data_IF_697857365575
#
_entry.id   IF_697857365575
#
_cell.length_a   1.000
_cell.length_b   1.000
_cell.length_c   1.000
_cell.angle_alpha   90.00
_cell.angle_beta   90.00
_cell.angle_gamma   90.00
#
_symmetry.space_group_name_H-M   'P 1'
#
loop_
_entity.id
_entity.type
_entity.pdbx_description
1 polymer ?
#
# COMPACT_ATOMS: atom_id res chain seq x y z
N UNK A 1 28.59 26.84 3.06
CA UNK A 1 26.80 27.12 3.26
C UNK A 1 25.97 26.48 2.15
N UNK A 2 25.16 25.52 2.73
CA UNK A 2 24.11 24.76 1.80
C UNK A 2 23.05 25.39 1.64
N UNK A 3 23.18 26.08 0.75
CA UNK A 3 21.33 26.26 0.55
C UNK A 3 20.26 25.63 0.42
N UNK A 4 19.17 25.75 1.81
CA UNK A 4 18.35 24.76 1.88
C UNK A 4 17.33 25.53 0.93
N UNK A 5 17.05 24.48 0.27
CA UNK A 5 16.16 24.35 -1.22
C UNK A 5 14.53 24.48 -0.15
N UNK A 6 14.38 25.26 -0.49
CA UNK A 6 12.88 25.71 0.02
C UNK A 6 11.68 25.51 -1.04
N UNK A 7 11.95 25.47 -2.28
CA UNK A 7 11.17 24.94 -3.35
C UNK A 7 10.70 23.71 -3.26
N UNK A 8 11.16 22.74 -2.52
CA UNK A 8 10.49 21.54 -2.31
C UNK A 8 10.18 21.07 -0.77
N UNK A 9 9.15 22.29 -0.06
CA UNK A 9 8.51 22.56 0.83
C UNK A 9 7.15 22.30 0.15
N UNK A 10 6.48 21.13 0.54
CA UNK A 10 4.87 21.29 0.22
C UNK A 10 4.26 21.69 1.14
N UNK A 11 3.32 22.71 0.83
CA UNK A 11 2.55 23.46 1.71
C UNK A 11 0.81 22.99 1.32
N UNK A 12 1.06 21.77 1.90
CA UNK A 12 -0.35 21.00 2.37
C UNK A 12 -0.83 21.05 3.59
N UNK A 13 -1.79 20.13 3.74
CA UNK A 13 -2.83 20.39 4.83
C UNK A 13 -2.36 19.37 6.23
N UNK A 14 -2.83 19.62 6.97
CA UNK A 14 -1.82 18.63 7.79
C UNK A 14 -1.91 17.62 8.07
N UNK A 15 -3.20 17.10 7.54
CA UNK A 15 -3.43 15.32 7.27
C UNK A 15 -2.62 15.10 6.04
N UNK A 16 -2.25 15.91 4.96
CA UNK A 16 -1.22 15.59 3.77
C UNK A 16 0.36 14.64 4.65
N UNK A 17 0.62 15.68 5.94
CA UNK A 17 2.20 15.73 6.04
C UNK A 17 1.62 14.51 7.93
N UNK A 18 1.06 14.07 8.08
CA UNK A 18 0.71 13.46 9.28
C UNK A 18 0.78 11.84 8.86
N UNK A 19 2.19 11.74 9.52
CA UNK A 19 2.00 9.95 9.71
C UNK A 19 2.94 9.50 11.03
N UNK A 20 2.41 8.38 11.50
CA UNK A 20 3.60 7.73 12.44
C UNK A 20 4.97 8.14 12.08
N UNK A 21 6.00 8.34 13.07
CA UNK A 21 7.53 8.37 13.07
C UNK A 21 8.01 6.73 12.39
N UNK A 22 8.70 7.30 11.14
CA UNK A 22 9.15 5.89 10.67
C UNK A 22 10.18 5.03 11.32
N UNK A 23 10.82 5.42 12.86
CA UNK A 23 11.34 4.65 13.41
C UNK A 23 10.09 3.75 14.47
N UNK A 24 9.16 3.28 14.19
CA UNK A 24 8.14 2.61 14.68
C UNK A 24 7.92 1.71 13.57
N UNK A 25 7.90 2.36 12.85
CA UNK A 25 7.58 0.95 11.32
C UNK A 25 7.76 -0.19 11.47
N UNK A 26 6.62 -1.17 11.01
CA UNK A 26 6.79 -2.10 11.20
C UNK A 26 6.18 -3.26 10.44
N UNK A 27 6.45 -4.60 10.07
CA UNK A 27 6.02 -5.01 8.87
C UNK A 27 4.37 -6.19 9.61
N UNK A 28 3.49 -5.45 9.24
CA UNK A 28 2.24 -6.50 9.94
C UNK A 28 1.26 -5.32 9.47
N UNK A 29 0.00 -5.97 10.22
CA UNK A 29 -1.25 -5.03 10.15
C UNK A 29 -1.34 -4.07 10.69
N UNK A 30 -1.31 -2.75 10.36
CA UNK A 30 -1.74 -1.29 11.19
C UNK A 30 -2.48 -1.56 12.39
N UNK A 31 -2.41 -0.78 13.10
CA UNK A 31 -2.76 0.03 14.22
C UNK A 31 -3.29 1.50 14.49
N UNK A 32 -4.49 0.99 14.59
CA UNK A 32 -5.42 1.93 14.54
C UNK A 32 -5.74 2.60 15.67
N UNK A 33 -6.60 3.88 15.90
CA UNK A 33 -6.74 4.64 17.00
C UNK A 33 -6.05 4.14 18.55
N UNK A 34 -6.76 4.00 19.31
CA UNK A 34 -6.09 4.08 20.92
C UNK A 34 -6.51 2.50 21.60
N UNK A 35 -6.90 1.70 20.96
CA UNK A 35 -7.13 0.61 21.73
C UNK A 35 -5.78 -0.23 21.91
N UNK A 36 -5.51 -1.19 23.06
CA UNK A 36 -4.39 -1.44 23.36
C UNK A 36 -4.42 -2.86 22.18
N UNK A 37 -3.42 -3.45 21.85
CA UNK A 37 -3.37 -4.34 21.08
C UNK A 37 -3.33 -5.60 22.12
N UNK A 38 -3.95 -7.69 21.89
CA UNK A 38 -4.02 -8.35 22.62
C UNK A 38 -2.39 -8.67 21.86
N UNK A 39 -1.81 -9.56 22.79
CA UNK A 39 -1.00 -11.02 22.13
C UNK A 39 -2.22 -11.82 21.03
N UNK A 40 -1.93 -12.89 20.70
CA UNK A 40 -2.15 -13.93 19.90
C UNK A 40 -3.01 -14.90 20.80
N UNK A 41 -4.07 -16.04 20.77
CA UNK A 41 -4.57 -16.78 22.07
C UNK A 41 -3.89 -17.70 22.28
N UNK A 42 -3.56 -17.97 21.04
CA UNK A 42 -3.09 -19.66 20.93
C UNK A 42 -1.08 -19.34 20.31
N UNK A 43 -0.93 -18.36 21.56
CA UNK A 43 0.86 -18.03 21.22
C UNK A 43 1.30 -19.46 22.10
N UNK A 44 0.32 -19.98 22.94
CA UNK A 44 1.45 -21.01 23.70
C UNK A 44 1.44 -22.25 22.74
N UNK A 45 0.66 -22.41 21.72
CA UNK A 45 0.28 -23.71 20.54
C UNK A 45 1.39 -23.26 19.44
N UNK A 46 1.94 -21.90 19.64
CA UNK A 46 2.97 -21.87 18.14
C UNK A 46 4.51 -22.63 18.78
N UNK A 47 4.63 -22.81 17.52
CA UNK A 47 6.29 -22.94 17.44
C UNK A 47 7.23 -21.90 17.85
N UNK A 48 8.61 -22.32 18.35
CA UNK A 48 9.87 -21.24 18.78
C UNK A 48 9.69 -20.55 18.25
N UNK A 49 9.92 -20.24 16.67
CA UNK A 49 9.67 -19.57 16.05
C UNK A 49 8.50 -18.07 15.59
N UNK A 50 7.53 -19.36 15.36
CA UNK A 50 6.03 -18.51 15.17
C UNK A 50 5.87 -17.61 16.55
N UNK A 51 6.04 -17.90 17.71
CA UNK A 51 6.01 -17.55 18.99
C UNK A 51 6.83 -16.09 18.68
N UNK A 52 8.33 -16.27 19.16
CA UNK A 52 8.73 -15.23 18.85
C UNK A 52 8.73 -14.43 17.91
N UNK A 53 7.82 -14.49 16.56
CA UNK A 53 7.35 -13.61 15.76
C UNK A 53 6.58 -12.85 16.43
N UNK A 54 5.35 -13.59 16.64
CA UNK A 54 4.22 -13.19 17.42
C UNK A 54 4.51 -11.98 18.29
N UNK A 55 5.40 -12.31 19.18
CA UNK A 55 5.94 -11.48 20.46
C UNK A 55 6.06 -10.22 19.73
N UNK A 56 7.21 -10.43 19.10
CA UNK A 56 8.14 -8.95 18.04
C UNK A 56 7.19 -7.87 18.05
N UNK A 57 5.76 -8.70 16.57
CA UNK A 57 4.91 -8.25 16.24
C UNK A 57 3.97 -7.52 17.31
N UNK A 58 3.53 -8.39 18.55
CA UNK A 58 2.90 -7.41 19.46
C UNK A 58 3.91 -6.28 20.00
N UNK A 59 4.62 -6.27 20.42
CA UNK A 59 5.47 -5.29 21.32
C UNK A 59 5.65 -4.32 19.71
N UNK A 60 5.61 -4.37 18.70
CA UNK A 60 5.97 -3.06 17.87
C UNK A 60 4.57 -2.65 17.64
N UNK A 61 3.29 -3.65 17.53
CA UNK A 61 2.27 -3.00 17.77
C UNK A 61 2.08 -2.30 18.88
N UNK A 62 2.04 -2.47 19.91
CA UNK A 62 1.89 -1.50 21.50
C UNK A 62 2.71 -0.59 21.16
N UNK A 63 4.12 -0.31 20.99
CA UNK A 63 4.79 0.66 20.82
C UNK A 63 3.98 1.86 19.36
N UNK A 64 2.80 1.31 18.67
CA UNK A 64 2.38 2.36 17.56
C UNK A 64 0.77 2.48 18.48
N UNK A 65 0.26 1.65 19.39
CA UNK A 65 -1.11 2.28 20.01
C UNK A 65 -0.38 3.10 21.22
N UNK A 66 0.69 2.97 21.48
CA UNK A 66 1.30 4.14 22.68
C UNK A 66 1.63 5.25 22.15
N UNK A 67 2.16 5.43 20.96
CA UNK A 67 2.22 7.09 19.87
C UNK A 67 0.94 7.52 19.93
N UNK A 68 -0.06 6.69 19.02
CA UNK A 68 -1.35 7.02 19.37
C UNK A 68 -1.76 7.56 20.68
N UNK A 69 -1.83 7.05 21.85
CA UNK A 69 -2.20 7.53 22.92
C UNK A 69 -1.65 8.55 23.48
N UNK A 70 0.12 8.43 23.64
CA UNK A 70 0.68 10.11 23.66
C UNK A 70 0.24 10.99 22.42
N UNK A 71 -0.21 10.84 21.15
CA UNK A 71 -0.40 11.85 20.22
C UNK A 71 -1.58 12.19 20.71
N UNK A 72 -2.28 11.56 21.29
CA UNK A 72 -3.80 12.17 21.28
C UNK A 72 -3.61 12.99 22.08
N UNK A 73 -2.65 12.47 23.65
CA UNK A 73 -2.89 13.61 24.83
C UNK A 73 -2.20 15.04 24.35
N UNK A 74 -0.98 14.26 23.66
CA UNK A 74 -0.15 15.65 23.63
C UNK A 74 -0.01 17.16 22.52
N UNK A 75 -1.02 16.70 21.47
CA UNK A 75 -0.85 16.86 20.31
C UNK A 75 -2.51 16.33 19.75
N UNK A 76 -3.77 17.02 20.54
CA UNK A 76 -4.82 16.38 19.36
C UNK A 76 -5.19 16.74 18.16
N UNK A 77 -4.73 17.90 17.30
CA UNK A 77 -5.00 18.13 16.20
C UNK A 77 -3.73 16.96 14.88
N UNK A 78 -2.83 16.58 15.55
CA UNK A 78 -2.07 15.96 15.20
C UNK A 78 -2.81 14.54 14.93
N UNK A 79 -3.24 14.38 16.10
CA UNK A 79 -3.79 12.63 16.38
C UNK A 79 -5.12 12.90 15.40
N UNK A 80 -6.23 13.73 14.92
CA UNK A 80 -7.73 14.26 14.61
C UNK A 80 -7.05 14.22 13.22
N UNK A 81 -5.87 14.49 12.50
CA UNK A 81 -4.82 14.36 11.11
C UNK A 81 -4.67 12.96 10.95
N UNK A 82 -4.16 12.12 11.85
CA UNK A 82 -4.35 10.86 11.89
C UNK A 82 -5.37 10.04 12.12
N UNK A 83 -6.29 10.14 12.50
CA UNK A 83 -7.80 9.59 12.29
C UNK A 83 -8.20 9.81 11.20
N UNK A 84 -8.49 11.11 10.44
CA UNK A 84 -8.82 11.41 9.04
C UNK A 84 -8.63 10.60 8.41
N UNK A 85 -7.09 10.22 8.17
CA UNK A 85 -6.36 9.37 7.03
C UNK A 85 -7.33 8.18 6.68
N UNK A 86 -8.13 7.49 7.78
CA UNK A 86 -8.41 6.58 8.03
C UNK A 86 -9.81 6.48 7.34
N UNK A 87 -10.44 7.59 7.06
CA UNK A 87 -12.04 7.41 6.26
C UNK A 87 -11.58 7.94 4.69
N UNK A 88 -12.71 7.36 4.54
CA UNK A 88 -13.08 7.09 2.73
C UNK A 88 -12.97 8.84 2.30
N UNK A 89 -13.16 9.58 2.95
CA UNK A 89 -12.76 11.26 2.28
C UNK A 89 -11.34 11.37 2.31
N UNK A 90 -10.36 10.99 3.24
CA UNK A 90 -8.86 11.12 2.61
C UNK A 90 -8.34 10.02 1.66
N UNK A 91 -9.02 9.17 1.74
CA UNK A 91 -8.49 7.90 0.36
C UNK A 91 -9.08 8.97 -0.91
N UNK A 92 -10.21 9.63 -0.77
CA UNK A 92 -10.87 9.92 -2.23
C UNK A 92 -9.58 10.95 -2.76
N UNK A 93 -9.34 12.21 -1.28
CA UNK A 93 -7.72 13.07 -1.65
C UNK A 93 -7.18 12.06 -2.13
N UNK A 94 -6.89 11.10 -1.66
CA UNK A 94 -5.22 10.76 -1.42
C UNK A 94 -5.37 9.91 -3.44
N UNK A 95 -6.49 9.37 -3.75
CA UNK A 95 -6.59 8.99 -5.02
C UNK A 95 -6.62 9.91 -6.08
N UNK A 96 -7.26 10.91 -5.98
CA UNK A 96 -6.58 11.98 -7.01
C UNK A 96 -5.42 12.24 -6.63
N UNK A 97 -4.26 12.13 -5.99
CA UNK A 97 -3.18 12.60 -6.07
C UNK A 97 -1.98 11.75 -6.58
N UNK A 98 -2.66 10.22 -6.20
CA UNK A 98 -1.89 9.32 -6.83
C UNK A 98 -2.45 8.47 -7.88
N UNK A 99 -3.63 9.45 -8.97
CA UNK A 99 -3.94 8.63 -10.00
C UNK A 99 -3.18 8.47 -10.98
N UNK A 100 -1.79 8.84 -11.25
CA UNK A 100 -0.71 8.60 -12.28
C UNK A 100 0.24 8.04 -11.75
N UNK A 101 0.06 7.30 -10.56
CA UNK A 101 1.21 6.45 -9.47
C UNK A 101 0.58 5.16 -9.53
N UNK A 102 -0.57 5.05 -8.99
CA UNK A 102 -1.28 3.84 -8.57
C UNK A 102 -2.07 3.01 -9.53
N UNK A 103 -2.41 4.29 -10.91
CA UNK A 103 -2.77 3.95 -11.68
C UNK A 103 -4.66 3.49 -11.84
N UNK A 104 -5.42 3.91 -13.10
CA UNK A 104 -6.90 3.98 -13.51
C UNK A 104 -7.59 3.18 -13.00
N UNK A 105 -6.56 1.50 -12.96
CA UNK A 105 -7.49 0.34 -12.80
C UNK A 105 -8.14 0.53 -10.91
N UNK A 106 -7.27 1.09 -10.26
CA UNK A 106 -7.64 1.42 -8.37
C UNK A 106 -8.42 2.29 -8.44
N UNK A 107 -8.25 3.31 -9.11
CA UNK A 107 -9.23 4.30 -8.80
C UNK A 107 -10.69 3.98 -9.43
N UNK A 108 -10.49 3.39 -10.40
CA UNK A 108 -12.08 2.74 -10.97
C UNK A 108 -12.71 1.84 -9.96
N UNK A 109 -12.06 0.74 -9.26
CA UNK A 109 -12.45 0.23 -8.31
C UNK A 109 -12.69 1.03 -7.24
N UNK A 110 -12.31 1.89 -6.59
CA UNK A 110 -12.67 2.56 -5.23
C UNK A 110 -13.75 3.67 -5.84
N UNK A 111 -13.54 4.30 -7.51
CA UNK A 111 -14.84 4.79 -7.90
C UNK A 111 -16.35 4.15 -7.56
N UNK A 112 -16.18 2.74 -7.82
CA UNK A 112 -17.10 1.58 -8.01
C UNK A 112 -17.43 1.18 -6.53
N UNK A 113 -16.76 1.03 -5.47
CA UNK A 113 -16.56 0.91 -3.96
C UNK A 113 -17.50 2.09 -3.39
N UNK A 114 -17.42 2.99 -3.79
CA UNK A 114 -17.92 4.06 -3.18
C UNK A 114 -19.34 4.59 -3.25
N UNK A 115 -19.89 3.79 -4.12
CA UNK A 115 -21.49 3.77 -4.43
C UNK A 115 -22.52 3.02 -3.32
N UNK A 116 -21.43 2.11 -2.43
CA UNK A 116 -21.98 1.63 -1.28
C UNK A 116 -21.88 2.47 0.46
N UNK A 117 -21.37 3.72 -0.28
CA UNK A 117 -20.82 4.42 1.15
C UNK A 117 -20.94 6.23 0.84
N UNK A 118 -21.65 6.31 -0.39
CA UNK A 118 -21.75 7.70 -1.12
C UNK A 118 -22.80 8.73 0.12
N UNK A 119 -23.89 8.07 0.59
CA UNK A 119 -24.60 9.18 1.43
C UNK A 119 -24.31 8.60 2.91
N UNK A 120 -22.68 8.54 2.97
CA UNK A 120 -22.14 8.92 4.26
C UNK A 120 -21.89 9.86 4.30
N UNK A 121 -20.67 10.34 3.02
CA UNK A 121 -20.45 11.67 2.86
C UNK A 121 -20.86 13.25 2.98
N UNK A 122 -20.24 13.89 3.57
CA UNK A 122 -20.97 15.55 3.92
C UNK A 122 -21.49 15.94 3.14
N UNK A 123 -21.02 15.76 1.72
CA UNK A 123 -21.77 16.39 0.77
C UNK A 123 -22.34 15.70 -0.36
N UNK A 124 -22.94 14.33 -0.03
CA UNK A 124 -23.57 13.43 -0.68
C UNK A 124 -25.12 13.74 -0.70
N UNK A 125 -25.45 14.27 0.46
CA UNK A 125 -26.64 14.16 1.43
C UNK A 125 -27.89 14.75 0.19
N UNK A 126 -27.75 15.18 -0.41
CA UNK A 126 -28.24 16.11 -1.43
C UNK A 126 -28.39 15.70 -3.32
N UNK A 127 -27.06 14.57 -3.40
CA UNK A 127 -27.56 13.81 -4.44
C UNK A 127 -26.99 12.32 -4.65
N UNK A 128 -27.92 11.81 -5.48
CA UNK A 128 -27.84 10.67 -6.13
C UNK A 128 -26.08 10.50 -6.13
N UNK A 129 -25.80 8.84 -6.14
CA UNK A 129 -24.42 8.91 -6.66
C UNK A 129 -24.51 8.82 -8.05
N UNK A 130 -23.56 9.68 -9.04
CA UNK A 130 -23.47 9.93 -10.23
C UNK A 130 -22.83 8.93 -11.19
N UNK A 131 -22.72 7.88 -11.20
CA UNK A 131 -22.00 6.90 -12.06
C UNK A 131 -23.49 5.87 -11.84
N UNK A 132 -23.29 4.40 -12.87
CA UNK A 132 -23.63 3.48 -12.87
C UNK A 132 -22.78 2.93 -14.00
N UNK A 133 -22.02 1.07 -13.31
CA UNK A 133 -21.67 0.75 -13.76
C UNK A 133 -22.17 -0.92 -13.75
N UNK A 134 -22.06 -1.26 -15.11
CA UNK A 134 -22.59 -2.35 -15.53
C UNK A 134 -22.00 -4.08 -14.47
N UNK A 135 -22.48 -4.90 -14.49
CA UNK A 135 -22.09 -6.18 -13.67
C UNK A 135 -20.47 -6.57 -14.61
N UNK A 136 -20.57 -6.41 -15.86
CA UNK A 136 -19.51 -7.19 -16.58
C UNK A 136 -18.44 -6.11 -16.71
N UNK A 137 -18.42 -4.88 -16.63
CA UNK A 137 -17.59 -3.72 -16.03
C UNK A 137 -16.64 -3.98 -14.92
N UNK A 138 -17.60 -4.18 -13.83
CA UNK A 138 -17.22 -3.94 -12.55
C UNK A 138 -16.42 -5.57 -12.35
N UNK A 139 -16.73 -6.26 -13.58
CA UNK A 139 -15.88 -8.01 -13.31
C UNK A 139 -14.13 -7.59 -13.74
N UNK A 140 -14.38 -6.62 -14.98
CA UNK A 140 -13.22 -6.10 -15.68
C UNK A 140 -12.61 -5.00 -14.88
N UNK A 141 -12.78 -4.30 -14.22
CA UNK A 141 -12.47 -3.86 -13.16
C UNK A 141 -11.58 -4.40 -12.25
N UNK A 142 -12.20 -5.33 -11.43
CA UNK A 142 -11.73 -6.06 -10.48
C UNK A 142 -10.56 -7.23 -11.17
N UNK A 143 -10.79 -7.67 -12.30
CA UNK A 143 -9.50 -8.65 -13.10
C UNK A 143 -8.41 -7.28 -13.45
N UNK A 144 -8.58 -6.14 -13.42
CA UNK A 144 -7.60 -5.15 -13.69
C UNK A 144 -7.28 -4.81 -12.50
N UNK A 145 -7.51 -4.84 -11.42
CA UNK A 145 -6.62 -4.32 -10.34
C UNK A 145 -6.13 -5.48 -10.12
N UNK A 146 -6.55 -7.45 -9.97
CA UNK A 146 -5.91 -8.25 -9.29
C UNK A 146 -4.24 -7.96 -10.72
N UNK A 147 -4.54 -7.66 -12.15
CA UNK A 147 -3.82 -7.76 -12.47
C UNK A 147 -2.94 -6.51 -12.06
N UNK A 148 -2.79 -5.45 -11.66
CA UNK A 148 -1.95 -4.65 -11.07
C UNK A 148 -1.39 -5.03 -9.63
N UNK A 149 -2.02 -5.89 -8.76
CA UNK A 149 -1.72 -6.77 -7.79
C UNK A 149 -0.39 -7.66 -8.21
N UNK A 150 -1.04 -8.41 -9.46
CA UNK A 150 0.02 -9.39 -9.56
C UNK A 150 1.38 -9.26 -10.08
N UNK A 151 0.85 -7.64 -10.53
CA UNK A 151 2.32 -6.47 -11.26
C UNK A 151 3.28 -5.99 -10.05
N UNK A 152 2.79 -5.68 -9.09
CA UNK A 152 3.31 -5.31 -8.28
C UNK A 152 4.19 -6.41 -7.69
N UNK A 153 3.34 -7.25 -7.17
CA UNK A 153 4.53 -8.48 -6.18
C UNK A 153 5.24 -8.94 -7.13
N UNK A 154 5.50 -9.23 -8.70
CA UNK A 154 6.07 -9.73 -9.39
C UNK A 154 7.67 -8.56 -9.51
N UNK A 155 7.20 -7.38 -9.56
CA UNK A 155 8.42 -5.92 -9.80
C UNK A 155 8.72 -5.99 -8.66
N UNK A 156 8.37 -6.35 -7.08
CA UNK A 156 8.77 -6.75 -5.67
C UNK A 156 9.59 -8.03 -5.89
N UNK A 157 9.39 -8.84 -6.66
CA UNK A 157 10.44 -10.01 -6.20
C UNK A 157 11.83 -9.71 -7.23
N UNK A 158 11.27 -9.14 -8.43
CA UNK A 158 12.67 -8.51 -9.24
C UNK A 158 13.77 -7.42 -8.54
N UNK A 159 12.88 -6.53 -7.58
CA UNK A 159 13.64 -5.35 -6.90
C UNK A 159 14.40 -6.31 -5.80
N UNK A 160 13.26 -7.34 -5.05
CA UNK A 160 14.73 -8.32 -3.65
C UNK A 160 15.52 -8.86 -4.08
N UNK A 161 15.77 -9.31 -5.52
CA UNK A 161 16.73 -10.04 -5.99
C UNK A 161 17.92 -9.31 -6.89
N UNK A 162 17.46 -8.30 -6.63
CA UNK A 162 18.82 -7.29 -7.23
C UNK A 162 19.40 -6.92 -5.87
N UNK A 163 20.65 -7.65 -5.90
CA UNK A 163 21.36 -7.25 -4.23
C UNK A 163 22.46 -5.90 -5.04
N UNK A 164 22.52 -5.10 -4.34
CA UNK A 164 23.60 -3.68 -4.34
C UNK A 164 23.87 -3.46 -5.48
N UNK A 165 23.84 -2.19 -5.68
CA UNK A 165 24.36 -1.21 -6.71
C UNK A 165 25.64 -0.71 -7.09
N UNK A 166 26.31 -2.07 -6.45
CA UNK A 166 28.11 -2.31 -6.51
C UNK A 166 28.29 -2.77 -7.63
N UNK A 167 27.67 -3.77 -8.22
CA UNK A 167 28.24 -4.61 -8.97
C UNK A 167 26.79 -5.00 -10.08
N UNK A 168 27.02 -3.43 -11.09
CA UNK A 168 26.03 -3.76 -12.45
C UNK A 168 26.14 -4.69 -13.05
N UNK A 169 26.85 -5.26 -13.74
CA UNK A 169 27.02 -6.95 -14.25
C UNK A 169 26.31 -7.64 -13.50
N UNK A 170 27.04 -7.96 -12.50
CA UNK A 170 26.14 -9.43 -11.49
C UNK A 170 24.43 -9.12 -11.33
N UNK A 171 24.25 -7.57 -11.14
CA UNK A 171 22.70 -7.15 -11.43
C UNK A 171 21.92 -7.51 -12.70
N UNK A 172 22.72 -7.05 -13.85
CA UNK A 172 22.23 -7.71 -14.87
C UNK A 172 22.41 -9.03 -15.55
N UNK A 173 22.86 -9.88 -15.14
CA UNK A 173 22.69 -11.37 -15.12
C UNK A 173 21.79 -12.35 -13.79
N UNK A 174 21.71 -11.13 -12.70
CA UNK A 174 20.69 -11.20 -11.78
C UNK A 174 18.95 -11.27 -12.69
N UNK A 175 18.88 -9.92 -13.33
CA UNK A 175 17.80 -9.53 -14.20
C UNK A 175 17.81 -10.89 -15.31
N UNK A 176 18.30 -11.17 -16.08
CA UNK A 176 18.09 -12.04 -17.05
C UNK A 176 17.97 -13.41 -16.36
N UNK A 177 18.55 -14.03 -15.34
CA UNK A 177 18.17 -14.95 -14.64
C UNK A 177 16.56 -15.17 -13.71
N UNK A 178 16.16 -13.78 -13.70
CA UNK A 178 15.14 -13.74 -12.57
C UNK A 178 13.80 -13.67 -14.38
N UNK A 179 13.98 -13.32 -15.27
CA UNK A 179 13.22 -13.08 -16.46
C UNK A 179 12.38 -14.42 -16.57
N UNK A 180 13.37 -15.59 -16.52
CA UNK A 180 12.77 -16.89 -16.62
C UNK A 180 12.38 -17.65 -15.09
N UNK A 181 12.49 -16.95 -14.12
CA UNK A 181 11.73 -17.33 -12.69
C UNK A 181 10.42 -16.72 -12.82
N UNK A 182 10.49 -15.19 -13.18
CA UNK A 182 9.03 -14.46 -13.11
C UNK A 182 8.15 -14.73 -14.22
N UNK A 183 8.78 -15.23 -15.38
CA UNK A 183 7.44 -16.05 -16.23
C UNK A 183 7.29 -17.22 -16.37
N UNK A 184 8.22 -18.40 -15.43
CA UNK A 184 7.56 -19.23 -14.96
C UNK A 184 6.34 -19.06 -13.74
N UNK A 185 6.48 -18.22 -13.13
CA UNK A 185 5.67 -18.05 -11.90
C UNK A 185 4.30 -17.08 -12.38
N UNK A 186 4.24 -16.54 -13.33
CA UNK A 186 3.69 -15.25 -13.47
C UNK A 186 2.11 -15.95 -14.70
N UNK A 187 3.34 -16.89 -16.20
CA UNK A 187 2.79 -17.05 -16.65
C UNK A 187 1.73 -17.86 -16.91
N UNK A 188 0.14 -18.01 -17.27
CA UNK A 188 -0.48 -19.06 -17.01
C UNK A 188 -0.43 -19.78 -18.31
N UNK A 189 0.03 -19.37 -19.76
CA UNK A 189 -0.41 -20.17 -20.57
C UNK A 189 1.22 -19.52 -21.91
N UNK A 190 1.40 -20.45 -22.59
CA UNK A 190 2.37 -20.17 -23.66
C UNK A 190 2.19 -18.89 -24.17
N UNK A 191 0.93 -18.53 -24.60
CA UNK A 191 0.70 -16.82 -25.30
C UNK A 191 1.40 -15.76 -24.43
N UNK A 192 1.08 -16.20 -22.94
CA UNK A 192 1.47 -15.25 -21.98
C UNK A 192 3.36 -15.12 -21.78
N UNK A 193 3.31 -16.61 -21.74
CA UNK A 193 5.26 -16.27 -22.04
C UNK A 193 5.84 -15.33 -23.29
N UNK A 194 5.05 -15.73 -24.23
CA UNK A 194 5.48 -15.18 -25.46
C UNK A 194 5.49 -13.31 -25.54
N UNK A 195 4.21 -13.07 -24.48
CA UNK A 195 4.45 -11.20 -24.44
C UNK A 195 5.01 -11.21 -23.08
N UNK A 196 5.18 -11.61 -22.11
CA UNK A 196 6.08 -11.94 -21.14
C UNK A 196 7.84 -11.69 -21.64
N UNK A 197 7.97 -12.31 -22.87
CA UNK A 197 9.67 -12.26 -23.09
C UNK A 197 9.93 -10.97 -23.98
N UNK A 198 8.66 -10.57 -24.92
CA UNK A 198 8.61 -9.44 -25.70
C UNK A 198 8.52 -8.07 -24.88
N UNK A 199 7.87 -8.16 -23.80
CA UNK A 199 7.55 -6.51 -22.82
C UNK A 199 8.28 -6.56 -21.60
N UNK A 200 9.76 -7.41 -21.36
CA UNK A 200 10.52 -7.53 -20.67
C UNK A 200 11.25 -6.22 -20.39
N UNK A 201 11.20 -5.28 -19.76
CA UNK A 201 11.89 -4.03 -19.74
C UNK A 201 13.35 -4.13 -19.02
N UNK A 202 13.96 -5.22 -18.91
CA UNK A 202 15.03 -5.26 -18.19
C UNK A 202 15.94 -5.92 -19.28
N UNK A 203 16.69 -4.97 -20.27
CA UNK A 203 17.38 -5.90 -21.35
C UNK A 203 16.60 -6.36 -22.51
N UNK A 204 18.24 -6.22 -23.62
CA UNK A 204 17.99 -6.42 -24.85
C UNK A 204 17.99 -7.77 -25.67
#
# INVERSE_FOLDING_TARGET
MGLLDWQSTELSPLYCHARQTHIIDYDGPPVFGLERPRPPKDIEQLDANAMKHAEALYLQQSLCSLYNTLTHHQNPRLYAALEFQQTTCYLLLLLARNLLIDGEATYLSQVAELEATWDTLPGAKSSAYPFSFLGKERQEMEADVEGVARGIEAMRSIRESIIRADQYEEALDALEQMKDQVIEEFASNEQEREVWQKEWPFGT
#
